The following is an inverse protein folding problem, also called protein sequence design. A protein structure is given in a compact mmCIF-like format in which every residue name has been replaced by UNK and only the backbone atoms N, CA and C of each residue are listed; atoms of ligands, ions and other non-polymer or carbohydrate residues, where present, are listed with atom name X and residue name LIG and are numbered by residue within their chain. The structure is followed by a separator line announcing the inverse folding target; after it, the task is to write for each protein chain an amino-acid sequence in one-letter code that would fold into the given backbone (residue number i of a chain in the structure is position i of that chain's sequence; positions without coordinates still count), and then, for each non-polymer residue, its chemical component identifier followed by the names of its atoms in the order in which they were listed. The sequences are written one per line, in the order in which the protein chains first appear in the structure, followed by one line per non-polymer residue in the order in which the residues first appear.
data_IF_618729242069
#
_entry.id   IF_618729242069
#
_cell.length_a   1.000
_cell.length_b   1.000
_cell.length_c   1.000
_cell.angle_alpha   90.00
_cell.angle_beta   90.00
_cell.angle_gamma   90.00
#
_symmetry.space_group_name_H-M   'P 1'
#
loop_
_entity.id
_entity.type
_entity.pdbx_description
1 polymer ?
#
# COMPACT_ATOMS: atom_id res chain seq x y z
N UNK A 1 -11.42 -69.59 -27.61
CA UNK A 1 -12.52 -68.50 -27.04
C UNK A 1 -11.69 -67.55 -25.85
N UNK A 2 -10.73 -66.24 -26.69
CA UNK A 2 -10.09 -65.36 -26.07
C UNK A 2 -11.72 -64.31 -25.36
N UNK A 3 -11.56 -63.88 -23.72
CA UNK A 3 -12.42 -62.81 -23.38
C UNK A 3 -11.02 -62.11 -23.60
N UNK A 4 -11.79 -60.70 -24.08
CA UNK A 4 -11.00 -59.44 -23.97
C UNK A 4 -12.22 -58.57 -23.13
N UNK A 5 -10.94 -58.52 -22.00
CA UNK A 5 -11.18 -57.56 -21.04
C UNK A 5 -11.04 -55.81 -21.39
N UNK A 6 -11.72 -54.25 -21.35
CA UNK A 6 -11.88 -53.64 -22.37
C UNK A 6 -11.34 -52.96 -20.65
N UNK A 7 -10.07 -52.41 -21.00
CA UNK A 7 -9.22 -50.94 -20.93
C UNK A 7 -10.06 -49.86 -20.62
N UNK A 8 -10.70 -49.68 -19.20
CA UNK A 8 -11.25 -48.64 -18.24
C UNK A 8 -9.98 -47.16 -18.18
N UNK A 9 -9.79 -46.51 -19.49
CA UNK A 9 -9.37 -45.46 -19.48
C UNK A 9 -9.65 -44.39 -18.45
N UNK A 10 -9.45 -44.52 -17.26
CA UNK A 10 -9.62 -43.13 -16.35
C UNK A 10 -9.26 -42.04 -16.80
N UNK A 11 -9.16 -41.32 -17.44
CA UNK A 11 -9.08 -39.80 -17.62
C UNK A 11 -8.74 -38.59 -16.36
N UNK A 12 -7.62 -38.80 -15.64
CA UNK A 12 -7.19 -37.83 -14.18
C UNK A 12 -7.60 -36.58 -15.14
N UNK A 13 -8.53 -36.04 -14.81
CA UNK A 13 -8.16 -34.70 -15.56
C UNK A 13 -7.38 -33.75 -13.71
N UNK A 14 -6.41 -33.25 -14.41
CA UNK A 14 -5.32 -32.72 -13.19
C UNK A 14 -6.02 -30.96 -13.17
N UNK A 15 -7.12 -30.88 -12.48
CA UNK A 15 -7.80 -29.45 -12.72
C UNK A 15 -6.50 -28.67 -11.69
N UNK A 16 -5.71 -28.07 -12.44
CA UNK A 16 -4.90 -27.35 -11.87
C UNK A 16 -5.91 -26.08 -11.85
N UNK A 17 -5.81 -26.01 -10.45
CA UNK A 17 -6.82 -24.53 -9.66
C UNK A 17 -5.12 -23.51 -10.28
N UNK A 18 -5.78 -22.52 -10.87
CA UNK A 18 -4.98 -21.30 -11.08
C UNK A 18 -5.50 -20.62 -9.81
N UNK A 19 -4.58 -20.04 -9.14
CA UNK A 19 -4.89 -19.29 -8.02
C UNK A 19 -5.24 -18.10 -8.10
N UNK A 20 -6.68 -17.92 -7.97
CA UNK A 20 -7.94 -16.55 -8.06
C UNK A 20 -6.62 -15.38 -7.70
N UNK A 21 -6.33 -14.66 -8.41
CA UNK A 21 -5.31 -13.29 -7.82
C UNK A 21 -6.63 -12.84 -7.40
N UNK A 22 -7.29 -12.35 -6.48
CA UNK A 22 -7.77 -11.58 -5.83
C UNK A 22 -7.13 -10.32 -6.15
N UNK A 23 -8.04 -9.56 -7.01
CA UNK A 23 -7.33 -8.41 -6.99
C UNK A 23 -7.93 -7.16 -6.17
N UNK A 24 -7.06 -6.76 -5.31
CA UNK A 24 -7.60 -5.92 -4.56
C UNK A 24 -7.62 -4.54 -4.85
N UNK A 25 -8.88 -3.89 -5.33
CA UNK A 25 -9.08 -2.42 -5.52
C UNK A 25 -9.03 -1.75 -3.78
N UNK A 26 -7.80 -0.94 -4.30
CA UNK A 26 -7.76 0.00 -3.23
C UNK A 26 -8.70 1.10 -2.94
N UNK A 27 -9.97 1.51 -4.29
CA UNK A 27 -11.15 2.21 -3.91
C UNK A 27 -12.36 1.02 -3.54
N UNK A 28 -12.26 0.14 -3.43
CA UNK A 28 -13.14 -0.82 -2.81
C UNK A 28 -13.52 -0.03 -1.47
N UNK A 29 -14.48 0.46 -0.88
CA UNK A 29 -15.24 0.97 0.23
C UNK A 29 -15.97 -0.26 0.99
N UNK A 30 -16.31 -1.62 0.79
CA UNK A 30 -16.58 -2.02 1.74
C UNK A 30 -15.78 -3.35 1.96
N UNK A 31 -14.41 -3.94 1.19
CA UNK A 31 -13.68 -4.11 1.35
C UNK A 31 -13.24 -3.27 2.54
N UNK A 32 -12.42 -1.80 2.46
CA UNK A 32 -11.68 -1.43 3.31
C UNK A 32 -13.12 -0.98 4.97
N UNK A 33 -14.14 -0.42 4.26
CA UNK A 33 -15.06 -1.07 5.44
C UNK A 33 -14.81 -2.30 6.48
N UNK A 34 -14.94 -3.34 5.86
CA UNK A 34 -14.17 -4.82 6.47
C UNK A 34 -13.36 -5.17 7.43
N UNK A 35 -12.22 -4.16 6.92
CA UNK A 35 -10.51 -3.79 8.06
C UNK A 35 -11.10 -2.81 8.67
N UNK A 36 -12.34 -1.84 8.89
CA UNK A 36 -12.35 -0.81 9.84
C UNK A 36 -11.77 -0.19 9.25
N UNK A 37 -11.13 0.38 8.00
CA UNK A 37 -10.50 1.85 7.05
C UNK A 37 -12.28 2.68 6.72
N UNK A 38 -12.32 3.73 7.05
CA UNK A 38 -13.53 4.57 6.59
C UNK A 38 -12.64 6.21 5.74
N UNK A 39 -13.07 6.35 5.02
CA UNK A 39 -12.81 7.58 4.00
C UNK A 39 -12.73 8.51 5.43
N UNK A 40 -12.36 9.45 5.41
CA UNK A 40 -10.88 10.12 4.42
C UNK A 40 -10.02 9.03 5.32
N UNK A 41 -9.36 8.14 5.17
CA UNK A 41 -8.02 7.30 4.92
C UNK A 41 -6.61 7.83 4.26
N UNK A 42 -5.41 6.74 4.78
CA UNK A 42 -4.82 6.68 4.51
C UNK A 42 -4.23 4.89 4.22
N UNK A 43 -4.69 4.45 3.14
CA UNK A 43 -3.75 2.71 3.36
C UNK A 43 -2.62 2.73 2.50
N UNK A 44 -2.69 1.32 2.47
CA UNK A 44 -1.28 0.46 1.22
C UNK A 44 -2.35 -0.10 0.49
N UNK A 45 -1.80 -0.68 -1.06
CA UNK A 45 -1.63 -1.22 -1.49
C UNK A 45 -0.70 -1.81 -2.26
N UNK A 46 -0.51 -2.99 -2.26
CA UNK A 46 -1.75 -3.79 -1.35
C UNK A 46 -1.37 -4.24 -0.06
N UNK A 47 -2.06 -4.41 0.88
CA UNK A 47 -2.41 -4.15 2.45
C UNK A 47 -1.73 -5.57 2.72
N UNK A 48 -1.50 -6.76 2.03
CA UNK A 48 -1.24 -8.12 2.40
C UNK A 48 -0.30 -8.72 1.10
N UNK A 49 0.90 -9.46 1.39
CA UNK A 49 1.72 -10.08 0.09
C UNK A 49 2.55 -11.25 0.51
N UNK A 50 2.43 -12.24 -0.19
CA UNK A 50 3.84 -13.43 0.27
C UNK A 50 4.51 -12.97 -0.87
N UNK A 51 6.11 -12.94 -0.35
CA UNK A 51 7.02 -12.96 -1.00
C UNK A 51 8.08 -14.01 -0.47
N UNK A 52 9.31 -13.64 -1.71
CA UNK A 52 10.48 -14.58 -1.06
C UNK A 52 11.52 -13.44 -0.53
N UNK A 53 12.20 -13.67 0.31
CA UNK A 53 13.38 -12.74 1.48
C UNK A 53 14.33 -12.91 -0.09
N UNK A 54 14.76 -11.24 0.72
CA UNK A 54 15.87 -11.14 -1.10
C UNK A 54 15.59 -10.20 -1.67
N UNK A 55 14.58 -10.38 -1.71
CA UNK A 55 13.58 -9.55 -2.94
C UNK A 55 12.95 -7.92 -2.38
N UNK A 56 12.85 -7.38 -3.01
CA UNK A 56 12.19 -5.94 -3.36
C UNK A 56 10.43 -5.93 -3.40
N UNK A 57 9.79 -5.40 -2.83
CA UNK A 57 8.47 -5.19 -3.11
C UNK A 57 7.85 -3.65 -3.26
N UNK A 58 6.70 -3.65 -3.51
CA UNK A 58 6.86 -2.07 -4.06
C UNK A 58 5.35 -1.82 -2.95
N UNK A 59 5.23 -1.24 -2.09
CA UNK A 59 3.88 -0.79 -1.37
C UNK A 59 3.67 0.75 -1.89
N UNK A 60 2.48 0.95 -2.28
CA UNK A 60 1.68 2.27 -2.72
C UNK A 60 1.10 2.91 -1.59
N UNK A 61 1.81 4.13 -1.10
CA UNK A 61 0.74 5.08 0.24
C UNK A 61 -0.47 5.92 -0.07
N UNK A 62 -2.02 5.23 -0.35
CA UNK A 62 -3.20 5.49 -0.89
C UNK A 62 -3.98 6.11 0.00
N UNK A 63 -3.71 7.77 -1.00
CA UNK A 63 -5.21 8.32 -0.32
C UNK A 63 -6.76 8.30 -0.77
N UNK A 64 -7.66 8.02 0.30
CA UNK A 64 -8.90 7.48 -0.25
C UNK A 64 -9.69 8.26 0.19
N UNK A 65 -10.31 9.22 -1.06
CA UNK A 65 -11.67 9.87 -0.40
C UNK A 65 -11.04 11.26 0.55
N UNK A 66 -9.77 11.68 0.07
CA UNK A 66 -9.87 13.24 0.88
C UNK A 66 -9.83 14.15 0.37
N UNK A 67 -10.21 15.20 0.72
CA UNK A 67 -10.67 16.49 0.19
C UNK A 67 -9.63 17.71 0.69
N UNK A 68 -9.81 19.07 -0.15
CA UNK A 68 -8.85 20.07 0.03
C UNK A 68 -7.71 19.61 0.55
N UNK A 69 -6.60 18.64 0.55
CA UNK A 69 -5.31 18.27 0.76
C UNK A 69 -4.57 19.39 0.61
N UNK A 70 -3.82 20.54 0.86
CA UNK A 70 -2.59 21.85 0.76
C UNK A 70 -1.22 20.30 1.09
N UNK A 71 -1.20 20.10 2.09
CA UNK A 71 0.32 19.14 2.67
C UNK A 71 -0.09 18.15 3.68
N UNK A 72 0.95 17.31 3.65
CA UNK A 72 0.83 16.06 4.30
C UNK A 72 2.33 15.88 5.23
N UNK A 73 2.49 15.62 6.35
CA UNK A 73 3.55 14.60 6.93
C UNK A 73 2.91 13.01 7.28
N UNK A 74 3.32 12.02 6.34
CA UNK A 74 2.90 10.71 6.39
C UNK A 74 4.27 10.26 6.96
N UNK A 75 3.52 9.57 8.58
CA UNK A 75 4.74 8.82 8.88
C UNK A 75 4.29 7.16 9.06
N UNK A 76 5.30 6.53 8.58
CA UNK A 76 5.18 4.75 8.46
C UNK A 76 6.00 4.19 9.21
N UNK A 77 5.74 3.14 9.93
CA UNK A 77 6.45 2.47 10.79
C UNK A 77 6.78 0.81 10.05
N UNK A 78 7.86 0.45 9.97
CA UNK A 78 8.34 -0.91 9.45
C UNK A 78 9.09 -1.62 10.86
N UNK A 79 8.97 -2.85 10.59
CA UNK A 79 10.11 -3.97 11.80
C UNK A 79 11.39 -3.72 10.64
N UNK A 80 11.96 -3.03 10.76
CA UNK A 80 13.67 -2.80 10.38
C UNK A 80 14.83 -4.10 10.10
N UNK A 81 14.16 -5.40 11.09
CA UNK A 81 14.97 -6.52 11.52
C UNK A 81 14.23 -7.67 9.67
N UNK A 82 13.29 -7.30 9.39
CA UNK A 82 13.27 -8.33 8.28
C UNK A 82 12.96 -7.37 6.99
N UNK A 83 12.69 -5.93 6.87
CA UNK A 83 12.20 -5.56 5.90
C UNK A 83 12.99 -4.14 5.94
N UNK A 84 13.86 -3.06 4.76
CA UNK A 84 14.39 -2.13 4.76
C UNK A 84 14.23 -1.04 3.71
N UNK A 85 13.89 -0.15 4.13
CA UNK A 85 13.90 0.98 2.92
C UNK A 85 14.70 1.09 1.69
N UNK A 86 14.37 0.76 0.66
CA UNK A 86 15.15 1.05 -1.08
C UNK A 86 15.05 2.05 -1.29
N UNK A 87 13.54 2.46 -1.13
CA UNK A 87 13.04 4.22 -1.76
C UNK A 87 12.07 4.63 -2.02
N UNK A 88 11.89 5.79 -2.17
CA UNK A 88 10.49 6.62 -2.59
C UNK A 88 11.05 7.60 -3.31
N UNK A 89 9.11 7.36 -4.16
CA UNK A 89 9.45 8.20 -4.91
C UNK A 89 7.54 8.83 -4.23
N UNK A 90 7.75 9.98 -5.39
CA UNK A 90 5.92 10.83 -5.45
C UNK A 90 5.03 10.09 -5.97
N UNK A 91 4.00 9.85 -5.64
CA UNK A 91 2.50 9.49 -6.51
C UNK A 91 1.90 10.56 -7.18
N UNK A 92 1.14 9.21 -8.41
CA UNK A 92 0.89 10.32 -9.69
C UNK A 92 -0.54 11.11 -9.05
N UNK A 93 -0.69 10.91 -7.88
CA UNK A 93 -1.80 11.81 -7.63
C UNK A 93 -1.15 13.41 -6.94
N UNK A 94 -0.20 13.40 -6.45
CA UNK A 94 0.41 14.65 -6.03
C UNK A 94 0.42 15.39 -7.30
N UNK A 95 0.71 15.04 -8.63
CA UNK A 95 1.03 15.80 -9.87
C UNK A 95 0.16 15.97 -10.96
N UNK A 96 -1.35 15.34 -10.61
CA UNK A 96 -2.45 15.24 -11.40
C UNK A 96 -3.40 17.00 -11.46
N UNK A 97 -3.54 16.80 -12.72
CA UNK A 97 -3.69 18.30 -12.97
C UNK A 97 -2.43 19.53 -13.18
N UNK A 98 -1.62 18.74 -13.19
CA UNK A 98 -0.17 19.65 -13.44
C UNK A 98 0.17 20.22 -12.18
N UNK A 99 -0.25 19.71 -10.75
CA UNK A 99 0.74 20.17 -9.50
C UNK A 99 2.30 19.69 -9.94
N UNK A 100 2.89 20.87 -9.07
CA UNK A 100 4.51 20.64 -8.68
C UNK A 100 4.62 20.70 -7.26
N UNK A 101 4.40 19.72 -6.32
CA UNK A 101 4.52 19.91 -5.08
C UNK A 101 5.75 19.67 -4.42
N UNK A 102 5.97 20.33 -3.60
CA UNK A 102 7.49 19.87 -3.13
C UNK A 102 7.07 18.30 -2.42
N UNK A 103 7.99 17.62 -2.43
CA UNK A 103 8.12 16.32 -2.35
C UNK A 103 9.48 16.00 -1.38
N UNK A 104 9.52 15.56 -0.06
CA UNK A 104 10.58 14.60 -0.01
C UNK A 104 10.24 13.67 1.54
N UNK A 105 11.60 13.01 1.71
CA UNK A 105 11.22 12.06 2.91
C UNK A 105 12.21 12.07 3.71
N UNK A 106 12.65 11.39 5.22
CA UNK A 106 13.39 10.91 5.86
C UNK A 106 13.05 9.78 6.43
N UNK A 107 14.39 8.95 6.31
CA UNK A 107 14.11 7.40 6.82
C UNK A 107 15.05 7.57 7.58
N UNK A 108 14.26 7.35 9.06
CA UNK A 108 15.33 6.46 10.50
C UNK A 108 15.29 4.70 10.16
N UNK A 109 16.04 4.59 9.55
CA UNK A 109 16.61 3.04 9.73
C UNK A 109 16.71 2.44 11.19
N UNK A 110 17.49 3.47 11.74
CA UNK A 110 18.03 2.75 13.13
C UNK A 110 16.46 2.40 13.94
N UNK A 111 15.30 3.10 13.72
CA UNK A 111 14.32 3.13 14.72
C UNK A 111 12.86 2.29 13.59
N UNK A 112 13.09 1.89 12.33
CA UNK A 112 12.71 1.30 11.42
C UNK A 112 11.09 2.13 11.04
N UNK A 113 11.41 3.81 11.50
CA UNK A 113 10.82 4.73 10.78
C UNK A 113 11.06 5.82 9.21
N UNK A 114 10.10 6.01 8.76
CA UNK A 114 9.53 6.49 7.44
C UNK A 114 8.78 7.40 7.32
N UNK A 115 9.28 8.83 7.50
CA UNK A 115 8.67 10.47 7.18
C UNK A 115 8.53 10.81 5.99
N UNK A 116 7.47 10.80 5.24
CA UNK A 116 6.79 11.64 4.16
C UNK A 116 6.68 12.89 4.24
N UNK A 117 6.78 13.55 3.34
CA UNK A 117 6.17 15.37 3.56
C UNK A 117 6.07 15.34 2.27
N UNK A 118 4.94 16.57 1.86
CA UNK A 118 4.45 16.33 0.47
C UNK A 118 3.65 18.18 0.48
N UNK A 119 3.89 19.29 -0.08
CA UNK A 119 3.09 20.09 -0.35
C UNK A 119 2.70 21.00 -1.06
N UNK A 120 1.51 21.31 -1.79
CA UNK A 120 1.12 21.94 -3.38
C UNK A 120 1.52 22.93 -2.59
N UNK A 121 2.04 23.83 -3.62
CA UNK A 121 2.52 25.56 -3.78
C UNK A 121 1.69 26.15 -4.37
N UNK A 122 1.06 27.62 -4.09
CA UNK A 122 0.71 28.19 -4.64
C UNK A 122 -1.12 28.02 -4.35
N UNK A 123 -1.96 29.38 -5.19
CA UNK A 123 -3.15 29.23 -5.39
C UNK A 123 -3.99 28.24 -6.01
N UNK A 124 -3.55 27.23 -6.39
CA UNK A 124 -3.95 26.43 -7.46
C UNK A 124 -4.45 25.28 -6.46
N UNK A 125 -5.58 24.51 -6.96
CA UNK A 125 -6.42 23.70 -6.90
C UNK A 125 -6.12 22.71 -5.63
N UNK A 126 -6.58 22.54 -4.46
CA UNK A 126 -6.26 21.28 -3.63
C UNK A 126 -6.37 19.97 -4.23
N UNK A 127 -6.07 18.92 -3.51
CA UNK A 127 -5.80 18.01 -4.29
C UNK A 127 -7.03 17.22 -3.12
N UNK A 128 -8.01 16.55 -3.77
CA UNK A 128 -9.14 15.85 -3.59
C UNK A 128 -9.41 14.68 -4.14
N UNK A 129 -10.50 13.43 -3.59
CA UNK A 129 -10.33 12.02 -4.14
C UNK A 129 -9.23 11.23 -3.63
N UNK A 130 -9.29 10.23 -4.62
CA UNK A 130 -8.16 9.41 -3.89
C UNK A 130 -7.03 9.01 -5.21
N UNK A 131 -6.12 8.80 -4.81
CA UNK A 131 -4.84 8.58 -5.45
C UNK A 131 -3.53 7.96 -4.70
N UNK A 132 -2.92 7.61 -5.23
CA UNK A 132 -1.67 7.23 -5.01
C UNK A 132 -0.16 8.66 -4.44
N UNK A 133 -0.23 8.38 -3.34
CA UNK A 133 0.47 9.81 -2.68
C UNK A 133 2.16 9.63 -2.90
N UNK A 134 2.14 8.07 -2.23
CA UNK A 134 3.97 8.08 -2.58
C UNK A 134 4.10 6.36 -3.14
N UNK A 135 4.96 6.10 -3.88
CA UNK A 135 5.70 4.82 -4.15
C UNK A 135 6.77 4.20 -3.01
N UNK A 136 6.58 3.37 -2.56
CA UNK A 136 7.49 3.07 -1.12
C UNK A 136 8.15 1.62 -1.58
N UNK A 137 9.47 1.31 -2.30
CA UNK A 137 10.11 0.14 -2.03
C UNK A 137 10.82 -0.43 -1.06
N UNK A 138 10.62 -1.48 -0.64
CA UNK A 138 10.94 -2.07 0.56
C UNK A 138 11.81 -3.48 0.09
N UNK A 139 12.92 -3.28 0.86
CA UNK A 139 13.99 -4.93 0.30
C UNK A 139 14.02 -5.81 1.52
N UNK A 140 13.27 -7.06 1.16
CA UNK A 140 12.94 -7.88 2.47
C UNK A 140 13.94 -8.58 2.56
N UNK A 141 14.51 -8.16 4.09
CA UNK A 141 15.42 -8.69 4.38
C UNK A 141 15.82 -10.26 5.05
N UNK A 142 14.48 -10.78 5.88
CA UNK A 142 14.84 -11.89 6.55
C UNK A 142 13.06 -12.40 6.09
N UNK A 143 13.07 -13.60 6.21
CA UNK A 143 11.54 -14.58 6.53
C UNK A 143 10.99 -14.34 7.92
N UNK A 144 10.17 -14.60 7.46
CA UNK A 144 8.75 -14.42 8.31
C UNK A 144 7.88 -13.66 7.99
N UNK A 145 6.54 -13.53 8.93
CA UNK A 145 5.87 -12.27 8.90
C UNK A 145 6.30 -10.76 9.78
N UNK A 146 6.16 -9.76 8.94
CA UNK A 146 6.32 -8.79 9.06
C UNK A 146 5.24 -7.72 8.59
N UNK A 147 5.02 -6.09 9.79
CA UNK A 147 4.10 -5.14 9.51
C UNK A 147 5.37 -3.81 8.76
N UNK A 148 4.35 -3.21 7.91
CA UNK A 148 4.24 -1.95 7.89
C UNK A 148 3.12 -1.18 8.09
N UNK A 149 3.39 -0.03 8.21
CA UNK A 149 2.01 0.68 8.94
C UNK A 149 1.87 1.81 9.32
N UNK A 150 1.07 2.55 8.82
CA UNK A 150 0.84 4.45 8.44
C UNK A 150 0.73 4.17 10.25
N UNK A 151 1.08 5.46 10.75
CA UNK A 151 0.89 5.75 12.34
C UNK A 151 0.25 7.02 12.23
N UNK A 152 -0.36 6.71 13.97
CA UNK A 152 -1.61 8.01 13.99
C UNK A 152 -0.85 9.77 14.44
N UNK A 153 1.13 9.61 14.40
CA UNK A 153 1.94 10.86 13.60
C UNK A 153 1.24 11.42 12.76
N UNK A 154 1.11 10.68 11.53
CA UNK A 154 0.55 11.03 10.15
C UNK A 154 -0.55 11.99 10.52
N UNK A 155 -0.34 13.53 9.71
CA UNK A 155 -1.31 14.40 9.89
C UNK A 155 -1.05 15.12 8.14
N UNK A 156 -2.29 15.34 7.58
CA UNK A 156 -3.22 16.23 6.16
C UNK A 156 -3.50 17.28 6.93
N UNK A 157 -3.09 18.47 6.29
CA UNK A 157 -3.82 19.89 6.25
C UNK A 157 -4.34 20.06 4.71
N UNK A 158 -5.38 21.18 5.02
CA UNK A 158 -6.12 22.10 3.78
C UNK A 158 -5.26 23.51 3.79
N UNK A 159 -5.36 24.38 3.08
CA UNK A 159 -4.85 25.26 2.58
C UNK A 159 -5.00 26.32 3.54
N UNK A 160 -6.00 26.11 4.50
CA UNK A 160 -5.91 27.62 6.11
C UNK A 160 -4.99 26.41 7.07
N UNK A 161 -4.39 25.24 6.60
CA UNK A 161 -3.48 25.25 7.97
C UNK A 161 -4.33 24.04 9.05
N UNK A 162 -5.45 23.69 8.13
CA UNK A 162 -6.47 22.52 9.58
C UNK A 162 -6.39 21.28 9.24
N UNK A 163 -6.46 20.59 10.33
CA UNK A 163 -5.79 19.87 10.04
C UNK A 163 -7.11 18.46 9.87
N UNK A 164 -7.14 17.74 8.38
CA UNK A 164 -8.07 16.69 7.96
C UNK A 164 -8.24 15.63 8.92
N UNK A 165 -9.34 15.59 9.47
CA UNK A 165 -9.51 14.10 10.54
C UNK A 165 -8.79 12.76 9.48
N UNK A 166 -8.45 11.76 9.55
CA UNK A 166 -8.33 10.80 9.45
C UNK A 166 -9.27 9.64 10.37
N UNK A 167 -10.04 8.82 9.23
CA UNK A 167 -10.86 8.16 9.63
C UNK A 167 -9.99 6.78 9.93
N UNK A 168 -9.15 6.07 9.08
CA UNK A 168 -8.49 5.02 9.13
C UNK A 168 -7.13 5.06 8.64
N UNK A 169 -6.05 4.58 8.91
CA UNK A 169 -5.00 4.35 8.53
C UNK A 169 -4.45 2.69 8.59
N UNK A 170 -4.26 2.71 7.06
CA UNK A 170 -3.94 1.38 6.97
C UNK A 170 -2.39 0.92 7.59
N UNK A 171 -2.36 -0.91 7.45
CA UNK A 171 -0.88 -1.28 7.57
C UNK A 171 -0.95 -2.59 6.94
N UNK A 172 0.47 -3.10 6.33
CA UNK A 172 0.47 -4.36 5.58
C UNK A 172 1.25 -4.96 5.94
N UNK A 173 0.75 -6.46 5.89
CA UNK A 173 1.15 -7.49 6.30
C UNK A 173 2.33 -8.46 5.08
N UNK A 174 3.49 -8.93 5.54
CA UNK A 174 4.30 -9.32 4.92
C UNK A 174 4.86 -9.97 5.21
N UNK A 175 4.50 -11.81 3.79
CA UNK A 175 4.72 -12.83 4.74
C UNK A 175 5.99 -13.21 3.75
N UNK A 176 7.02 -13.63 4.28
CA UNK A 176 8.15 -13.80 3.69
C UNK A 176 8.38 -15.35 4.18
N UNK A 177 8.76 -15.64 2.85
CA UNK A 177 9.45 -17.20 2.84
C UNK A 177 10.81 -17.57 2.35
#
# INVERSE_FOLDING_TARGET
MLKQVPYLMVLILLACEIPEQIYEDPLDLDYNAGLGIYPPALIFSPDQLTVNSGTNTTLKVYALEVNEVAGAHVQIKYDKNKVQLSSVSQGDWLVDGGQNPVFFFQNDAANGTLDIYYSVLGDSENLSGSGVVAYTIFSISAPGESTVQITNATKIVDKDNQEIQLNGLGEVVINAQ
#
